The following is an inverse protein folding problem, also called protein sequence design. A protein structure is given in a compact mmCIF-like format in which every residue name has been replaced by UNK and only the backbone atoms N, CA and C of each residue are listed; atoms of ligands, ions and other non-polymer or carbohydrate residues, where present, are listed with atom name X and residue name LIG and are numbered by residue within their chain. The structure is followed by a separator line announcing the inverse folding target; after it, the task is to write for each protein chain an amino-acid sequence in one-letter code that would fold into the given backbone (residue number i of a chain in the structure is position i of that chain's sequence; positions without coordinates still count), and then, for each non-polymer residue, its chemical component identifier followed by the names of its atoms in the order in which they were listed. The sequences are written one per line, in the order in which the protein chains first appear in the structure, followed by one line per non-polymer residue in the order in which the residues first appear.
data_IF_010985646438
#
_entry.id   IF_010985646438
#
_cell.length_a   1.000
_cell.length_b   1.000
_cell.length_c   1.000
_cell.angle_alpha   90.00
_cell.angle_beta   90.00
_cell.angle_gamma   90.00
#
_symmetry.space_group_name_H-M   'P 1'
#
loop_
_entity.id
_entity.type
_entity.pdbx_description
1 polymer ?
#
# COMPACT_ATOMS: atom_id res chain seq x y z
N UNK A 1 12.54 -7.48 11.95
CA UNK A 1 11.77 -6.27 11.85
C UNK A 1 12.06 -5.58 10.72
N UNK A 2 11.16 -5.33 9.88
CA UNK A 2 11.90 -4.84 8.61
C UNK A 2 10.25 -3.99 7.90
N UNK A 3 10.71 -2.79 7.87
CA UNK A 3 9.44 -1.83 7.12
C UNK A 3 9.55 -1.31 5.71
N UNK A 4 10.89 -2.78 4.97
CA UNK A 4 10.37 -3.37 3.43
C UNK A 4 9.08 -3.37 2.91
N UNK A 5 7.92 -3.67 3.65
CA UNK A 5 6.67 -3.94 2.82
C UNK A 5 6.14 -2.42 2.91
N UNK A 6 6.33 -1.49 3.63
CA UNK A 6 5.74 -0.24 3.79
C UNK A 6 6.54 0.65 2.64
N UNK A 7 7.70 0.29 2.32
CA UNK A 7 8.79 1.31 1.16
C UNK A 7 8.23 1.16 -0.03
N UNK A 8 7.85 2.24 -0.84
CA UNK A 8 7.45 2.04 -1.90
C UNK A 8 8.45 1.27 -3.38
N UNK A 9 8.49 0.99 -4.21
CA UNK A 9 9.02 0.37 -4.93
C UNK A 9 10.07 0.93 -6.09
N UNK A 10 9.26 2.62 -6.39
CA UNK A 10 10.31 3.52 -6.24
C UNK A 10 11.55 4.31 -5.75
N UNK A 11 11.36 3.47 -4.43
CA UNK A 11 12.09 4.28 -3.53
C UNK A 11 14.03 2.81 -3.61
N UNK A 12 13.66 2.02 -3.67
CA UNK A 12 13.73 0.90 -4.25
C UNK A 12 15.21 1.01 -4.95
N UNK A 13 14.33 1.66 -6.06
CA UNK A 13 15.04 2.49 -7.87
C UNK A 13 16.04 3.55 -7.07
N UNK A 14 16.22 4.11 -5.97
CA UNK A 14 16.84 5.24 -6.11
C UNK A 14 16.18 6.44 -6.09
N UNK A 15 14.66 6.73 -6.26
CA UNK A 15 13.48 7.39 -6.13
C UNK A 15 13.46 8.41 -4.89
N UNK A 16 13.77 9.36 -5.26
CA UNK A 16 13.43 10.57 -3.85
C UNK A 16 11.78 10.41 -3.09
N UNK A 17 12.16 10.23 -1.68
CA UNK A 17 11.04 10.27 -0.95
C UNK A 17 10.09 11.63 -1.54
N UNK A 18 8.69 11.26 -1.49
CA UNK A 18 7.64 12.00 -2.84
C UNK A 18 6.33 11.59 -1.81
N UNK A 19 4.92 12.38 -1.93
CA UNK A 19 4.11 11.81 -1.62
C UNK A 19 3.09 11.11 -1.79
N UNK A 20 3.42 10.54 -2.94
CA UNK A 20 3.09 9.53 -3.78
C UNK A 20 3.79 7.82 -3.23
N UNK A 21 5.16 8.24 -2.93
CA UNK A 21 5.84 7.10 -1.73
C UNK A 21 4.92 6.78 -0.20
N UNK A 22 4.32 7.97 0.29
CA UNK A 22 3.80 8.30 1.43
C UNK A 22 2.37 7.19 1.64
N UNK A 23 1.79 7.92 0.46
CA UNK A 23 0.40 7.27 0.00
C UNK A 23 0.58 5.70 0.13
N UNK A 24 1.66 4.94 -0.85
CA UNK A 24 2.15 3.71 -0.75
C UNK A 24 1.70 3.38 0.60
N UNK A 25 3.14 3.91 1.58
CA UNK A 25 3.02 3.29 3.25
C UNK A 25 1.81 3.32 3.69
N UNK A 26 0.77 4.01 3.28
CA UNK A 26 -0.54 4.53 3.63
C UNK A 26 -1.71 3.38 3.29
N UNK A 27 -1.51 2.63 2.20
CA UNK A 27 -2.53 1.86 1.85
C UNK A 27 -1.74 0.32 2.26
N UNK A 28 -0.40 0.27 2.57
CA UNK A 28 -0.04 -0.79 3.36
C UNK A 28 -0.67 -0.85 4.43
N UNK A 29 -0.46 0.13 5.66
CA UNK A 29 -1.23 0.70 6.97
C UNK A 29 -2.94 0.34 6.92
N UNK A 30 -3.29 0.95 5.79
CA UNK A 30 -4.83 0.55 5.62
C UNK A 30 -5.23 -1.38 5.74
N UNK A 31 -4.04 -2.14 4.64
CA UNK A 31 -4.29 -3.36 4.72
C UNK A 31 -4.05 -4.04 6.50
N UNK A 32 -3.04 -3.60 6.41
CA UNK A 32 -2.40 -4.56 8.44
C UNK A 32 -3.83 -3.77 9.54
N UNK A 33 -4.62 -2.93 8.91
CA UNK A 33 -5.57 -2.66 9.75
C UNK A 33 -6.95 -3.47 9.27
N UNK A 34 -6.97 -3.65 8.14
CA UNK A 34 -8.47 -5.12 7.75
C UNK A 34 -7.77 -6.76 8.48
N UNK A 35 -6.59 -6.62 8.08
CA UNK A 35 -6.02 -8.18 8.70
C UNK A 35 -5.50 -8.25 10.15
N UNK A 36 -5.28 -7.11 10.76
CA UNK A 36 -4.61 -7.16 11.84
C UNK A 36 -3.19 -7.82 12.01
N UNK A 37 -2.64 -8.30 10.74
CA UNK A 37 -1.60 -8.36 10.50
C UNK A 37 -0.40 -7.78 9.77
N UNK A 38 1.09 -8.12 9.90
CA UNK A 38 2.09 -7.11 9.19
C UNK A 38 2.04 -7.85 7.32
N UNK A 39 1.74 -6.83 6.56
CA UNK A 39 2.03 -7.17 4.99
C UNK A 39 3.35 -7.84 5.39
N UNK A 40 3.18 -8.86 4.37
CA UNK A 40 4.30 -9.98 4.25
C UNK A 40 4.65 -11.02 5.43
N UNK A 41 4.49 -10.69 6.44
CA UNK A 41 4.92 -11.11 8.07
C UNK A 41 5.38 -12.35 7.85
N UNK A 42 4.82 -13.94 6.71
CA UNK A 42 5.43 -14.61 6.36
C UNK A 42 6.66 -14.72 5.29
N UNK A 43 7.22 -13.51 4.72
CA UNK A 43 8.62 -13.83 4.01
C UNK A 43 9.26 -12.87 4.86
N UNK A 44 10.51 -14.10 4.81
CA UNK A 44 11.94 -13.10 5.33
C UNK A 44 11.90 -11.37 4.79
N UNK A 45 12.15 -10.56 5.69
CA UNK A 45 12.67 -9.41 4.90
C UNK A 45 13.86 -9.06 4.29
N UNK A 46 14.08 -9.61 2.74
CA UNK A 46 15.04 -10.28 2.69
C UNK A 46 15.25 -9.22 0.99
N UNK A 47 15.85 -9.35 0.04
CA UNK A 47 16.02 -8.75 -1.07
C UNK A 47 15.27 -9.40 -2.36
N UNK A 48 14.45 -10.71 -2.08
CA UNK A 48 13.73 -11.40 -2.00
C UNK A 48 12.53 -10.87 -2.03
N UNK A 49 12.17 -10.37 -0.73
CA UNK A 49 10.80 -9.55 -0.41
C UNK A 49 10.34 -8.38 -1.60
N UNK A 50 11.58 -7.34 -1.42
CA UNK A 50 11.95 -6.47 -2.77
C UNK A 50 11.46 -6.84 -3.94
N UNK A 51 12.65 -7.12 -4.29
CA UNK A 51 12.11 -7.94 -5.86
C UNK A 51 10.49 -8.77 -6.02
N UNK A 52 9.86 -9.30 -5.17
CA UNK A 52 8.26 -9.69 -5.53
C UNK A 52 7.94 -8.09 -5.36
N UNK A 53 7.88 -7.30 -4.30
CA UNK A 53 7.47 -5.88 -4.46
C UNK A 53 7.48 -5.22 -5.76
N UNK A 54 8.71 -5.04 -5.98
CA UNK A 54 9.28 -4.56 -7.63
C UNK A 54 8.28 -5.13 -8.61
N UNK A 55 8.25 -6.55 -8.80
CA UNK A 55 7.93 -7.25 -9.36
C UNK A 55 5.87 -7.11 -9.89
N UNK A 56 5.54 -6.26 -8.35
CA UNK A 56 4.31 -5.95 -8.66
C UNK A 56 3.61 -6.93 -7.82
N UNK A 57 4.08 -7.80 -6.70
CA UNK A 57 3.28 -8.85 -5.97
C UNK A 57 2.65 -7.68 -4.93
N UNK A 58 1.42 -8.17 -4.01
CA UNK A 58 0.80 -7.43 -3.43
C UNK A 58 0.06 -8.19 -2.26
N UNK A 59 -0.19 -7.61 -1.26
CA UNK A 59 -0.90 -8.88 -0.06
C UNK A 59 -2.12 -8.87 -0.85
N UNK A 60 -2.77 -10.47 -0.19
CA UNK A 60 -4.11 -10.86 -0.55
C UNK A 60 -4.71 -9.99 0.32
N UNK A 61 -5.95 -9.22 -0.18
CA UNK A 61 -7.08 -8.78 0.49
C UNK A 61 -8.25 -9.86 0.81
N UNK A 62 -8.92 -9.60 1.91
CA UNK A 62 -9.79 -10.71 2.67
C UNK A 62 -11.01 -10.11 2.59
N UNK A 63 -11.82 -11.50 2.24
CA UNK A 63 -13.26 -11.13 1.28
C UNK A 63 -14.39 -10.33 2.42
N UNK A 64 -13.55 -10.10 3.77
CA UNK A 64 -14.62 -9.43 4.83
C UNK A 64 -14.10 -7.60 4.67
N UNK A 65 -13.02 -7.51 3.33
CA UNK A 65 -12.74 -6.12 3.54
C UNK A 65 -13.73 -5.64 2.61
N UNK A 66 -14.07 -4.56 2.95
CA UNK A 66 -15.84 -4.07 1.76
C UNK A 66 -14.88 -3.09 1.00
N UNK A 67 -15.62 -3.67 -0.22
CA UNK A 67 -15.07 -3.69 -1.70
C UNK A 67 -14.48 -2.36 -2.20
N UNK A 68 -15.88 -1.18 -1.64
CA UNK A 68 -14.95 0.13 -1.41
C UNK A 68 -13.55 0.20 -1.15
N UNK A 69 -13.32 -0.38 0.28
CA UNK A 69 -12.10 0.41 1.07
C UNK A 69 -10.86 -0.62 0.14
N UNK A 70 -11.29 -2.00 -0.04
CA UNK A 70 -10.28 -2.80 -1.07
C UNK A 70 -10.02 -2.14 -2.40
N UNK A 71 -10.70 -1.20 -3.00
CA UNK A 71 -10.45 -0.59 -4.18
C UNK A 71 -9.65 0.81 -3.97
N UNK A 72 -9.54 1.54 -2.53
CA UNK A 72 -9.35 2.18 -2.50
C UNK A 72 -7.77 1.94 -1.96
N UNK A 73 -7.32 1.14 -1.21
CA UNK A 73 -6.25 0.30 -0.85
C UNK A 73 -5.41 0.36 -2.11
N UNK A 74 -6.16 -0.69 -2.95
CA UNK A 74 -5.53 -1.07 -3.93
C UNK A 74 -4.59 0.30 -5.14
N UNK A 75 -5.63 1.40 -5.52
CA UNK A 75 -5.25 2.86 -5.63
C UNK A 75 -4.17 3.38 -4.62
N UNK A 76 -4.12 3.28 -3.66
CA UNK A 76 -2.66 3.63 -2.92
C UNK A 76 -1.47 3.09 -3.22
N UNK A 77 -1.67 1.55 -3.10
CA UNK A 77 -0.15 0.75 -3.45
C UNK A 77 0.19 0.49 -5.16
N UNK A 78 -0.67 1.48 -5.91
CA UNK A 78 0.14 1.11 -7.60
C UNK A 78 1.21 1.01 -8.04
N UNK A 79 1.76 0.56 -8.90
CA UNK A 79 2.77 0.48 -9.02
C UNK A 79 3.22 2.17 -9.62
N UNK A 80 2.71 2.29 -10.18
CA UNK A 80 2.39 3.69 -11.02
C UNK A 80 2.27 4.45 -10.41
N UNK A 81 3.48 5.17 -9.44
CA UNK A 81 3.28 6.30 -8.24
C UNK A 81 2.33 7.32 -9.03
N UNK A 82 2.04 7.72 -10.09
CA UNK A 82 0.80 8.89 -10.84
C UNK A 82 -0.32 8.67 -10.47
N UNK A 83 -0.72 7.02 -10.85
CA UNK A 83 -1.86 6.36 -10.43
C UNK A 83 -1.93 6.74 -8.70
N UNK A 84 -1.81 7.02 -7.63
CA UNK A 84 -1.93 6.87 -6.17
C UNK A 84 -2.84 8.16 -6.16
N UNK A 85 -3.69 8.13 -5.59
CA UNK A 85 -4.58 9.29 -5.21
C UNK A 85 -3.76 9.78 -3.66
N UNK A 86 -4.05 11.35 -4.14
CA UNK A 86 -3.57 12.01 -2.78
C UNK A 86 -4.40 11.94 -1.87
N UNK A 87 -3.94 12.37 -0.66
CA UNK A 87 -3.96 12.36 0.15
C UNK A 87 -5.88 13.47 0.39
N UNK A 88 -5.66 14.41 -0.26
CA UNK A 88 -7.06 15.06 -0.31
C UNK A 88 -7.93 14.12 -0.74
N UNK A 89 -7.71 13.58 -2.01
CA UNK A 89 -8.86 12.59 -2.44
C UNK A 89 -9.42 11.58 -1.56
N UNK A 90 -8.27 11.09 -1.05
CA UNK A 90 -8.57 9.81 -0.23
C UNK A 90 -9.66 10.23 1.27
N UNK A 91 -8.90 11.61 1.58
CA UNK A 91 -10.49 11.99 2.76
C UNK A 91 -11.13 12.28 2.32
N UNK A 92 -11.65 12.97 0.85
CA UNK A 92 -12.82 12.83 0.04
C UNK A 92 -13.34 11.95 -0.09
N UNK A 93 -12.89 10.72 -0.55
CA UNK A 93 -13.32 9.32 -0.21
C UNK A 93 -13.76 9.02 0.70
N UNK A 94 -13.04 9.25 1.85
CA UNK A 94 -13.88 8.14 3.04
C UNK A 94 -14.75 9.50 3.69
N UNK A 95 -15.34 11.16 3.23
CA UNK A 95 -16.27 11.48 3.87
C UNK A 95 -17.42 11.13 3.08
N UNK A 96 -17.24 10.68 1.73
CA UNK A 96 -18.37 11.04 0.88
C UNK A 96 -18.99 9.54 1.38
N UNK A 97 -18.35 8.82 2.28
CA UNK A 97 -19.09 7.70 2.86
C UNK A 97 -19.60 7.52 4.33
N UNK A 98 -19.05 8.79 5.05
CA UNK A 98 -19.62 8.81 6.07
C UNK A 98 -20.97 10.11 6.38
N UNK A 99 -21.48 10.46 4.99
CA UNK A 99 -22.39 11.32 4.62
C UNK A 99 -23.96 10.36 4.40
#
# INVERSE_FOLDING_TARGET
YGVIPYIAPEIFKGSKFSKEADIYSFGMVMWELTTGCKPFADVKHDIHLVYKILDGERPKITEDTPEFYANLMKSCWDTDPNKRPSITEIHNIFNSFNS
#
